data_IF_443343107697
#
_entry.id   IF_443343107697
#
_cell.length_a   1.000
_cell.length_b   1.000
_cell.length_c   1.000
_cell.angle_alpha   90.00
_cell.angle_beta   90.00
_cell.angle_gamma   90.00
#
_symmetry.space_group_name_H-M   'P 1'
#
loop_
_entity.id
_entity.type
_entity.pdbx_description
1 polymer ?
#
# COMPACT_ATOMS: atom_id res chain seq x y z
N UNK A 1 -4.87 11.49 -13.80
CA UNK A 1 -4.03 10.51 -14.40
C UNK A 1 -5.29 9.04 -13.87
N UNK A 2 -4.79 8.37 -15.10
CA UNK A 2 -4.85 6.97 -15.02
C UNK A 2 -3.91 6.18 -14.12
N UNK A 3 -4.63 5.19 -13.78
CA UNK A 3 -3.29 4.22 -13.28
C UNK A 3 -2.93 3.65 -14.47
N UNK A 4 -1.70 2.77 -14.01
CA UNK A 4 -0.50 2.56 -14.81
C UNK A 4 -0.77 1.30 -14.83
N UNK A 5 -0.88 0.74 -15.52
CA UNK A 5 -1.44 -0.87 -15.98
C UNK A 5 -0.28 -1.89 -15.92
N UNK A 6 0.68 -1.77 -16.73
CA UNK A 6 2.19 -2.55 -16.19
C UNK A 6 2.05 -2.16 -14.70
N UNK A 7 2.58 -1.18 -14.17
CA UNK A 7 2.92 -1.04 -12.78
C UNK A 7 1.88 -2.16 -11.71
N UNK A 8 0.69 -1.71 -12.09
CA UNK A 8 -0.52 -2.37 -11.42
C UNK A 8 -0.31 -3.99 -11.55
N UNK A 9 -0.17 -4.56 -12.59
CA UNK A 9 0.05 -5.79 -12.78
C UNK A 9 1.31 -6.35 -12.48
N UNK A 10 2.42 -5.93 -11.93
CA UNK A 10 3.51 -5.79 -11.53
C UNK A 10 3.24 -6.38 -10.09
N UNK A 11 2.73 -5.08 -9.67
CA UNK A 11 2.47 -5.07 -7.95
C UNK A 11 1.37 -6.64 -7.41
N UNK A 12 0.58 -6.92 -8.64
CA UNK A 12 -0.58 -7.67 -7.86
C UNK A 12 0.19 -9.12 -8.43
N UNK A 13 1.11 -9.31 -9.46
CA UNK A 13 2.25 -10.37 -9.29
C UNK A 13 2.66 -10.66 -8.32
N UNK A 14 3.54 -9.78 -7.79
CA UNK A 14 4.64 -9.98 -6.57
C UNK A 14 3.60 -10.13 -5.94
N UNK A 15 2.32 -9.76 -5.16
CA UNK A 15 1.52 -10.51 -4.02
C UNK A 15 0.97 -11.79 -4.16
N UNK A 16 1.04 -12.14 -5.27
CA UNK A 16 0.71 -13.95 -5.10
C UNK A 16 0.72 -14.51 -4.10
N UNK A 17 0.09 -15.37 -3.53
CA UNK A 17 0.72 -16.04 -2.62
C UNK A 17 0.11 -15.60 -1.04
N UNK A 18 -0.22 -14.18 -0.82
CA UNK A 18 -0.69 -13.69 0.77
C UNK A 18 -2.12 -13.59 0.86
N UNK A 19 -2.99 -14.48 -0.26
CA UNK A 19 -3.67 -14.78 0.27
C UNK A 19 -5.22 -14.09 -0.26
N UNK A 20 -6.53 -14.15 -0.58
CA UNK A 20 -7.11 -13.79 -0.83
C UNK A 20 -7.39 -12.21 -0.31
N UNK A 21 -7.55 -11.47 -1.45
CA UNK A 21 -8.02 -9.63 -0.99
C UNK A 21 -9.08 -8.91 -2.50
N UNK A 22 -9.41 -8.21 -2.50
CA UNK A 22 -10.29 -7.65 -3.13
C UNK A 22 -9.71 -6.43 -4.02
N UNK A 23 -10.36 -6.05 -5.26
CA UNK A 23 -9.36 -4.54 -5.28
C UNK A 23 -10.74 -3.88 -5.73
N UNK A 24 -10.26 -2.60 -5.55
CA UNK A 24 -11.48 -1.46 -5.68
C UNK A 24 -10.79 -0.26 -6.53
N UNK A 25 -11.41 0.32 -7.66
CA UNK A 25 -10.84 1.24 -8.51
C UNK A 25 -11.60 2.84 -7.74
N UNK A 26 -11.06 3.33 -7.42
CA UNK A 26 -11.17 4.73 -6.94
C UNK A 26 -10.14 5.77 -7.15
N UNK A 27 -10.32 7.06 -7.87
CA UNK A 27 -10.09 8.18 -7.35
C UNK A 27 -8.09 8.59 -8.37
N UNK A 28 -8.67 7.61 -9.38
CA UNK A 28 -7.80 7.27 -10.09
C UNK A 28 -6.53 6.05 -9.66
N UNK A 29 -6.73 5.31 -8.97
CA UNK A 29 -5.63 4.65 -8.39
C UNK A 29 -6.73 3.44 -7.57
N UNK A 30 -6.52 2.42 -7.50
CA UNK A 30 -6.32 0.70 -6.92
C UNK A 30 -6.38 1.35 -5.16
N UNK A 31 -7.48 0.43 -4.66
CA UNK A 31 -7.44 -0.16 -3.26
C UNK A 31 -7.55 -1.68 -3.12
N UNK A 32 -6.55 -2.04 -2.26
CA UNK A 32 -6.16 -3.52 -2.11
C UNK A 32 -7.17 -3.64 -0.66
N UNK A 33 -8.14 -4.45 -0.35
CA UNK A 33 -8.87 -4.81 0.52
C UNK A 33 -8.68 -6.13 1.08
N UNK A 34 -8.93 -6.15 2.30
CA UNK A 34 -9.23 -7.50 3.08
C UNK A 34 -10.23 -7.13 4.14
N UNK A 35 -11.09 -8.49 3.52
CA UNK A 35 -12.48 -8.39 4.56
C UNK A 35 -12.97 -6.74 4.96
N UNK A 36 -13.03 -5.97 4.02
CA UNK A 36 -13.75 -4.81 3.11
C UNK A 36 -12.79 -3.79 3.89
N UNK A 37 -11.82 -3.67 4.46
CA UNK A 37 -10.59 -2.92 4.71
C UNK A 37 -9.40 -2.60 4.13
N UNK A 38 -9.38 -1.25 3.39
CA UNK A 38 -7.91 -1.14 2.73
C UNK A 38 -6.68 -1.52 3.92
N UNK A 39 -6.16 -2.26 2.87
CA UNK A 39 -4.52 -2.72 3.38
C UNK A 39 -3.32 -1.48 2.48
N UNK A 40 -3.58 -1.57 1.36
CA UNK A 40 -2.54 -1.02 0.55
C UNK A 40 -3.65 0.16 -1.00
N UNK A 41 -3.26 0.54 -1.38
CA UNK A 41 -3.48 1.43 -2.40
C UNK A 41 -2.14 1.73 -3.14
N UNK A 42 -2.57 2.01 -4.71
CA UNK A 42 -1.38 1.81 -5.87
C UNK A 42 -1.81 3.10 -6.54
N UNK A 43 -1.09 3.60 -6.61
CA UNK A 43 -1.97 4.90 -7.08
C UNK A 43 -0.39 5.82 -7.42
N UNK A 44 -0.33 6.60 -8.56
CA UNK A 44 0.65 7.28 -8.99
C UNK A 44 2.00 6.36 -9.39
N UNK A 45 2.10 5.23 -9.93
CA UNK A 45 3.12 4.54 -9.54
C UNK A 45 3.81 4.31 -8.16
N UNK A 46 3.17 4.25 -7.67
CA UNK A 46 3.65 4.28 -6.06
C UNK A 46 2.69 3.39 -5.25
N UNK A 47 3.00 2.26 -4.11
CA UNK A 47 2.62 1.89 -3.04
C UNK A 47 2.17 1.87 -2.37
N UNK A 48 1.03 2.24 -1.42
CA UNK A 48 0.97 2.97 -0.27
C UNK A 48 0.44 1.92 0.84
N UNK A 49 1.51 1.55 2.17
CA UNK A 49 0.76 0.56 2.94
C UNK A 49 0.14 1.23 4.33
N UNK A 50 -0.72 0.50 4.65
CA UNK A 50 -1.17 0.85 5.70
C UNK A 50 -0.28 0.86 6.95
N UNK A 51 -0.32 1.85 7.65
CA UNK A 51 0.34 1.63 9.11
C UNK A 51 -0.39 1.96 10.43
N UNK A 52 0.40 1.28 11.49
CA UNK A 52 0.34 2.04 12.91
C UNK A 52 1.77 2.11 13.39
N UNK A 53 1.70 2.14 14.83
CA UNK A 53 2.79 2.12 15.37
C UNK A 53 3.85 0.86 15.20
N UNK A 54 3.06 0.00 14.98
CA UNK A 54 3.84 -1.20 14.98
C UNK A 54 4.81 -1.27 13.96
N UNK A 55 4.57 -0.92 12.53
CA UNK A 55 5.24 -0.51 11.48
C UNK A 55 6.00 0.58 10.87
N UNK A 56 5.04 1.55 11.36
CA UNK A 56 5.63 3.20 10.81
C UNK A 56 7.00 3.10 10.78
N UNK A 57 7.88 2.72 11.47
CA UNK A 57 9.20 3.09 12.08
C UNK A 57 10.03 2.10 11.05
N UNK A 58 9.50 0.91 9.99
CA UNK A 58 10.54 0.81 9.10
C UNK A 58 9.99 1.70 7.85
N UNK A 59 8.78 2.27 7.84
CA UNK A 59 8.86 3.19 6.46
C UNK A 59 9.79 4.35 6.78
N UNK A 60 9.76 4.99 8.15
CA UNK A 60 10.38 5.85 8.02
C UNK A 60 11.73 5.75 8.44
N UNK A 61 12.33 4.61 8.37
CA UNK A 61 13.77 4.24 8.13
C UNK A 61 14.80 4.58 6.32
N UNK A 62 13.62 4.36 6.01
CA UNK A 62 13.55 4.32 4.32
C UNK A 62 13.29 5.90 4.40
N UNK A 63 13.12 6.65 4.42
CA UNK A 63 12.71 8.23 4.82
C UNK A 63 11.37 8.31 3.81
N UNK A 64 10.37 7.17 3.84
CA UNK A 64 9.06 7.54 2.75
C UNK A 64 8.36 8.12 3.08
N UNK A 65 7.13 8.83 2.46
CA UNK A 65 6.74 9.93 2.98
C UNK A 65 4.91 9.46 3.23
N UNK A 66 4.17 9.93 3.93
CA UNK A 66 2.79 9.72 4.37
C UNK A 66 1.88 9.80 3.51
N UNK A 67 0.61 9.39 3.04
CA UNK A 67 -0.15 9.74 2.12
C UNK A 67 -1.10 11.33 2.19
N UNK A 68 -0.76 11.77 1.62
CA UNK A 68 -1.41 13.33 1.94
C UNK A 68 -2.51 13.28 0.67
N UNK A 69 -3.86 13.78 1.40
CA UNK A 69 -4.77 14.95 0.49
C UNK A 69 -5.53 15.41 0.44
N UNK A 70 -6.53 16.12 0.09
CA UNK A 70 -6.82 17.59 -0.25
C UNK A 70 -6.74 18.42 -0.51
N UNK A 71 -6.64 19.75 -0.91
CA UNK A 71 -6.16 20.49 -1.87
C UNK A 71 -5.33 21.54 -1.86
N UNK A 72 -4.35 20.99 -0.60
CA UNK A 72 -2.98 21.76 -0.08
C UNK A 72 -2.33 20.49 0.75
N UNK A 73 -2.98 19.44 0.37
CA UNK A 73 -2.00 18.36 1.09
C UNK A 73 -2.29 18.21 2.73
N UNK A 74 -2.90 19.45 3.20
CA UNK A 74 -3.53 19.80 4.64
C UNK A 74 -3.73 17.96 5.48
N UNK A 75 -4.30 16.98 4.42
CA UNK A 75 -5.13 16.00 5.18
C UNK A 75 -4.00 14.75 4.98
N UNK A 76 -3.95 13.88 6.31
CA UNK A 76 -3.10 12.30 5.81
C UNK A 76 -3.87 11.55 6.33
N UNK A 77 -3.74 10.30 5.48
CA UNK A 77 -4.04 9.15 5.75
C UNK A 77 -3.07 8.20 6.36
N UNK A 78 -3.09 7.12 7.19
CA UNK A 78 -2.49 6.62 8.16
C UNK A 78 -1.76 5.16 6.67
N UNK A 79 -0.93 5.98 5.99
CA UNK A 79 -0.87 4.75 4.47
C UNK A 79 0.95 5.76 4.08
N UNK A 80 1.52 4.90 3.76
CA UNK A 80 2.59 5.37 3.78
C UNK A 80 3.13 4.79 2.44
N UNK A 81 4.36 5.33 1.74
CA UNK A 81 4.69 5.03 0.41
C UNK A 81 5.77 3.96 0.48
N UNK A 82 5.77 2.93 -0.06
CA UNK A 82 6.67 1.94 -0.06
C UNK A 82 7.81 1.67 -0.81
N UNK A 83 9.23 1.85 -0.13
CA UNK A 83 10.25 1.74 -1.08
C UNK A 83 10.48 0.93 -1.94
N UNK A 84 11.37 1.41 -3.33
CA UNK A 84 11.25 0.88 -4.35
C UNK A 84 11.70 -0.72 -4.27
N UNK A 85 12.63 -0.40 -3.25
CA UNK A 85 13.36 -1.97 -3.52
C UNK A 85 12.58 -2.88 -2.46
N UNK A 86 11.90 -2.73 -1.87
CA UNK A 86 10.64 -3.30 -1.29
C UNK A 86 9.92 -4.25 -2.42
N UNK A 87 9.56 -2.87 -2.90
CA UNK A 87 8.33 -3.49 -4.18
C UNK A 87 9.22 -4.58 -5.10
N UNK A 88 9.95 -4.70 -5.26
CA UNK A 88 10.96 -5.42 -6.54
C UNK A 88 11.32 -6.74 -5.70
N UNK A 89 11.60 -6.66 -4.43
CA UNK A 89 11.24 -8.25 -3.38
C UNK A 89 10.43 -8.71 -3.23
N UNK A 90 10.38 -9.72 -3.97
CA UNK A 90 8.86 -10.43 -3.38
C UNK A 90 8.43 -10.93 -2.21
N UNK A 91 9.84 -11.14 -1.80
CA UNK A 91 9.58 -11.58 -0.06
C UNK A 91 9.21 -10.76 0.50
N UNK A 92 10.18 -9.63 0.44
CA UNK A 92 10.00 -8.47 1.50
C UNK A 92 8.60 -7.70 1.47
N UNK A 93 8.23 -7.76 0.08
CA UNK A 93 7.02 -7.00 0.04
C UNK A 93 5.62 -7.77 0.58
N UNK A 94 6.12 -8.82 0.75
CA UNK A 94 4.98 -9.65 0.69
C UNK A 94 4.78 -9.67 2.98
N UNK A 95 5.73 -9.70 3.21
CA UNK A 95 5.80 -8.96 4.99
C UNK A 95 5.68 -7.91 5.20
N UNK A 96 5.94 -7.31 4.30
CA UNK A 96 5.64 -5.34 4.63
C UNK A 96 3.69 -5.62 4.69
N UNK A 97 3.20 -6.51 3.58
CA UNK A 97 1.82 -6.10 3.01
C UNK A 97 0.96 -6.68 4.15
N UNK A 98 1.70 -8.49 4.58
CA UNK A 98 0.91 -8.98 5.68
C UNK A 98 0.98 -7.93 7.12
N UNK A 99 1.53 -7.15 7.55
CA UNK A 99 1.77 -6.34 8.67
C UNK A 99 0.64 -5.35 8.21
N UNK A 100 0.71 -5.18 7.14
CA UNK A 100 -0.79 -3.45 6.73
C UNK A 100 -1.76 -4.49 6.58
N UNK A 101 -2.23 -5.63 6.44
CA UNK A 101 -3.56 -6.64 6.28
C UNK A 101 -3.89 -6.92 7.51
N UNK A 102 -2.89 -7.39 8.70
CA UNK A 102 -3.13 -7.30 10.16
C UNK A 102 -3.93 -5.72 10.61
N UNK A 103 -3.01 -4.90 10.13
CA UNK A 103 -3.63 -3.44 11.01
C UNK A 103 -5.28 -2.93 10.45
N UNK A 104 -5.31 -3.14 9.13
CA UNK A 104 -5.98 -3.13 8.55
C UNK A 104 -7.43 -4.08 8.65
N UNK A 105 -7.37 -5.05 9.20
CA UNK A 105 -8.73 -5.54 9.37
C UNK A 105 -8.68 -5.72 11.22
N UNK A 106 -7.67 -4.63 11.86
CA UNK A 106 -8.00 -4.78 13.45
C UNK A 106 -7.57 -5.83 14.49
N UNK A 107 -6.73 -6.67 13.67
CA UNK A 107 -6.20 -7.47 14.58
C UNK A 107 -5.08 -8.08 15.25
#
# INVERSE_FOLDING_TARGET
MALNEEFKNFVLDQLQGIGEFETKTMFGGLALLSHGSAFAKIKHDKVWLKVDESNVTDFERHEMQQYTYGKDNSRKLNFYETPIEVIEDRDKLKDWVKKSISIAVGK
#
